data_IF_923344142735
#
_entry.id   IF_923344142735
#
_cell.length_a   1.000
_cell.length_b   1.000
_cell.length_c   1.000
_cell.angle_alpha   90.00
_cell.angle_beta   90.00
_cell.angle_gamma   90.00
#
_symmetry.space_group_name_H-M   'P 1'
#
loop_
_entity.id
_entity.type
_entity.pdbx_description
1 polymer ?
#
# COMPACT_ATOMS: atom_id res chain seq x y z
N UNK A 1 -11.80 -15.57 -0.69
CA UNK A 1 -10.34 -15.13 0.22
C UNK A 1 -10.94 -15.42 1.48
N UNK A 2 -11.99 -15.22 1.94
CA UNK A 2 -11.97 -15.15 3.67
C UNK A 2 -11.96 -16.36 3.77
N UNK A 3 -12.74 -17.70 2.68
CA UNK A 3 -12.74 -18.87 3.00
C UNK A 3 -11.80 -19.54 2.35
N UNK A 4 -9.82 -18.27 2.47
CA UNK A 4 -8.70 -19.52 2.57
C UNK A 4 -8.43 -20.03 0.88
N UNK A 5 -9.65 -20.23 0.02
CA UNK A 5 -9.01 -20.07 -1.58
C UNK A 5 -8.29 -19.75 -2.24
N UNK A 6 -7.81 -18.40 -1.45
CA UNK A 6 -6.54 -18.18 -2.11
C UNK A 6 -5.00 -18.18 -1.41
N UNK A 7 -5.15 -19.20 -0.48
CA UNK A 7 -3.97 -19.52 0.27
C UNK A 7 -4.25 -18.41 1.57
N UNK A 8 -3.54 -19.12 2.43
CA UNK A 8 -3.69 -19.10 4.07
C UNK A 8 -3.16 -17.23 3.91
N UNK A 9 -2.43 -16.39 3.38
CA UNK A 9 -1.74 -15.06 3.53
C UNK A 9 -3.10 -14.47 2.81
N UNK A 10 -3.73 -14.86 1.78
CA UNK A 10 -4.54 -13.68 1.03
C UNK A 10 -5.96 -13.55 2.04
N UNK A 11 -5.96 -14.85 2.88
CA UNK A 11 -7.01 -14.87 3.89
C UNK A 11 -6.84 -14.26 5.14
N UNK A 12 -5.27 -14.41 6.11
CA UNK A 12 -4.94 -13.53 7.04
C UNK A 12 -4.84 -11.91 6.23
N UNK A 13 -4.83 -11.62 5.38
CA UNK A 13 -4.51 -10.18 4.88
C UNK A 13 -5.93 -9.49 5.05
N UNK A 14 -7.19 -10.18 3.51
CA UNK A 14 -8.31 -9.94 4.04
C UNK A 14 -9.14 -9.96 5.26
N UNK A 15 -8.60 -10.72 6.26
CA UNK A 15 -9.28 -10.78 7.53
C UNK A 15 -8.95 -9.47 8.43
N UNK A 16 -8.04 -8.91 7.75
CA UNK A 16 -7.27 -7.41 8.34
C UNK A 16 -8.23 -6.66 7.50
N UNK A 17 -8.34 -6.51 6.41
CA UNK A 17 -8.95 -5.37 5.56
C UNK A 17 -10.83 -5.30 6.56
N UNK A 18 -10.79 -6.55 6.73
CA UNK A 18 -12.28 -6.81 6.77
C UNK A 18 -12.57 -6.21 8.58
N UNK A 19 -11.42 -6.45 9.29
CA UNK A 19 -11.88 -5.49 10.42
C UNK A 19 -11.16 -4.18 10.54
N UNK A 20 -10.44 -3.75 9.94
CA UNK A 20 -10.31 -2.46 9.55
C UNK A 20 -11.80 -1.61 8.95
N UNK A 21 -12.48 -2.33 7.75
CA UNK A 21 -13.56 -2.19 7.32
C UNK A 21 -15.38 -1.82 8.14
N UNK A 22 -15.12 -2.59 9.32
CA UNK A 22 -15.84 -2.77 10.24
C UNK A 22 -15.42 -1.99 11.45
N UNK A 23 -14.38 -1.80 12.04
CA UNK A 23 -14.14 -0.17 12.41
C UNK A 23 -14.39 1.36 11.88
N UNK A 24 -14.48 1.35 10.86
CA UNK A 24 -14.77 2.36 9.53
C UNK A 24 -16.16 2.42 9.39
N UNK A 25 -17.18 1.67 9.94
CA UNK A 25 -18.74 1.34 8.94
C UNK A 25 -18.43 1.06 8.06
N UNK A 26 -17.29 0.73 7.54
CA UNK A 26 -17.62 0.46 5.49
C UNK A 26 -18.68 -0.46 4.93
N UNK A 27 -19.84 0.12 3.92
CA UNK A 27 -20.54 -0.50 3.45
C UNK A 27 -20.05 -1.43 2.07
N UNK A 28 -18.44 -1.53 1.90
CA UNK A 28 -17.86 -2.02 0.71
C UNK A 28 -16.44 -1.73 0.78
N UNK A 29 -15.89 -2.82 0.25
CA UNK A 29 -14.54 -2.78 -0.10
C UNK A 29 -14.43 -2.32 -1.56
N UNK A 30 -13.24 -1.73 -2.49
CA UNK A 30 -13.13 -1.12 -3.71
C UNK A 30 -11.95 -1.72 -4.42
N UNK A 31 -11.89 -2.36 -5.48
CA UNK A 31 -10.52 -2.68 -6.06
C UNK A 31 -9.65 -1.51 -6.05
N UNK A 32 -8.15 -1.81 -5.75
CA UNK A 32 -7.42 -0.79 -5.70
C UNK A 32 -6.35 -1.23 -6.95
N UNK A 33 -6.13 -0.11 -7.45
CA UNK A 33 -5.46 -0.07 -9.14
C UNK A 33 -3.89 -0.26 -8.73
N UNK A 34 -3.38 0.63 -7.59
CA UNK A 34 -1.96 0.61 -7.45
C UNK A 34 -1.86 0.43 -5.63
N UNK A 35 -0.96 -0.03 -5.44
CA UNK A 35 -0.21 0.44 -3.80
C UNK A 35 1.17 0.54 -3.84
N UNK A 36 1.45 1.29 -2.49
CA UNK A 36 2.70 1.86 -2.89
C UNK A 36 3.16 1.18 -0.77
N UNK A 37 3.88 0.40 -0.78
CA UNK A 37 3.98 -0.56 0.84
C UNK A 37 5.54 0.54 1.10
N UNK A 38 5.46 0.96 2.43
CA UNK A 38 6.47 0.55 3.13
C UNK A 38 6.72 -0.24 4.28
N UNK A 39 8.38 -0.61 4.69
CA UNK A 39 8.42 -1.48 5.94
C UNK A 39 8.69 -0.51 6.70
N UNK A 40 8.67 -1.05 8.29
CA UNK A 40 9.21 -0.64 9.56
C UNK A 40 10.68 -1.04 9.99
N UNK A 41 11.10 -1.94 9.46
CA UNK A 41 12.18 -2.83 9.54
C UNK A 41 12.66 -3.25 10.95
N UNK A 42 11.51 -4.10 11.33
CA UNK A 42 11.36 -4.24 12.19
C UNK A 42 11.76 -6.53 12.97
N UNK A 43 12.44 -7.01 13.82
CA UNK A 43 12.36 -8.52 13.82
C UNK A 43 10.82 -8.66 13.42
N UNK A 44 10.21 -8.20 14.30
CA UNK A 44 8.91 -9.01 14.28
C UNK A 44 8.03 -8.61 12.87
N UNK A 45 8.67 -7.74 11.94
CA UNK A 45 7.72 -7.76 10.55
C UNK A 45 8.65 -8.92 9.48
N UNK A 46 9.85 -9.19 9.56
CA UNK A 46 10.33 -10.28 9.17
C UNK A 46 9.47 -12.05 9.27
N UNK A 47 9.48 -11.89 10.60
CA UNK A 47 8.58 -13.43 10.96
C UNK A 47 7.33 -13.23 9.88
N UNK A 48 6.54 -12.38 10.13
CA UNK A 48 5.13 -11.70 9.01
C UNK A 48 5.35 -12.10 7.75
N UNK A 49 6.60 -11.52 6.93
CA UNK A 49 6.95 -11.76 5.56
C UNK A 49 7.03 -13.25 5.50
N UNK A 50 7.64 -13.48 6.39
CA UNK A 50 7.73 -15.14 6.07
C UNK A 50 6.50 -16.16 6.05
N UNK A 51 5.79 -15.81 7.03
CA UNK A 51 4.53 -16.70 7.04
C UNK A 51 3.86 -15.83 6.06
N UNK A 52 3.58 -14.62 5.51
CA UNK A 52 2.78 -14.45 4.43
C UNK A 52 3.58 -15.44 2.86
N UNK A 53 4.88 -15.24 2.84
CA UNK A 53 5.30 -16.25 1.47
C UNK A 53 5.21 -17.73 1.85
N UNK A 54 4.73 -18.46 3.00
CA UNK A 54 4.45 -20.08 3.06
C UNK A 54 3.28 -19.90 3.49
N UNK A 55 2.06 -19.17 3.33
CA UNK A 55 0.76 -18.73 3.31
C UNK A 55 0.36 -18.66 1.61
N UNK A 56 1.68 -18.32 0.61
CA UNK A 56 1.27 -18.22 -0.93
C UNK A 56 1.26 -16.56 -0.94
N UNK A 57 1.47 -15.84 -0.15
CA UNK A 57 1.25 -14.34 -0.60
C UNK A 57 1.85 -13.46 -2.29
N UNK A 58 1.01 -13.22 -2.91
CA UNK A 58 1.44 -12.67 -3.80
C UNK A 58 0.52 -11.06 -4.31
N UNK A 59 1.09 -10.33 -4.82
CA UNK A 59 0.57 -8.76 -5.33
C UNK A 59 -0.20 -9.05 -5.65
N UNK A 60 -1.76 -8.40 -5.84
CA UNK A 60 -2.99 -8.27 -7.11
C UNK A 60 -3.23 -7.78 -7.67
N UNK A 61 -2.15 -6.11 -7.00
CA UNK A 61 -2.68 -4.99 -7.91
C UNK A 61 -0.81 -4.47 -8.21
N UNK A 62 -0.66 -3.40 -8.86
CA UNK A 62 0.52 -2.78 -9.18
C UNK A 62 0.99 -2.62 -8.02
N UNK A 63 2.33 -3.17 -7.22
CA UNK A 63 3.00 -2.81 -5.84
C UNK A 63 4.05 -2.13 -5.89
N UNK A 64 4.56 -1.11 -5.44
CA UNK A 64 5.65 -0.47 -5.51
C UNK A 64 6.16 -0.29 -4.21
N UNK A 65 7.59 -0.60 -3.76
CA UNK A 65 7.96 -0.44 -2.91
C UNK A 65 8.39 1.03 -2.44
N UNK A 66 8.48 1.74 -1.05
CA UNK A 66 8.62 2.76 -0.62
C UNK A 66 10.36 2.88 -0.12
N UNK A 67 11.29 4.07 -0.65
CA UNK A 67 12.80 3.70 0.08
C UNK A 67 13.40 3.91 1.36
N UNK A 68 14.09 3.33 1.84
CA UNK A 68 14.16 2.96 3.25
C UNK A 68 15.44 3.56 3.28
N UNK A 69 15.77 4.30 4.13
CA UNK A 69 16.93 5.23 4.81
C UNK A 69 18.07 4.51 5.17
N UNK A 70 18.88 3.28 4.11
CA UNK A 70 19.67 2.61 4.34
C UNK A 70 20.56 2.78 3.07
N UNK A 71 22.14 2.99 2.89
CA UNK A 71 22.72 2.91 1.85
C UNK A 71 23.34 1.96 2.14
N UNK A 72 23.08 0.81 0.92
CA UNK A 72 23.93 -0.88 1.22
C UNK A 72 25.38 -0.12 0.57
N UNK A 73 25.93 0.62 -0.34
CA UNK A 73 27.35 1.15 -0.93
C UNK A 73 27.66 1.54 0.42
N UNK A 74 27.65 2.67 1.21
CA UNK A 74 28.32 2.67 1.94
C UNK A 74 28.22 2.79 3.36
N UNK A 75 27.47 1.57 3.56
CA UNK A 75 26.88 1.53 4.85
C UNK A 75 27.94 1.43 6.15
N UNK A 76 28.79 1.23 6.35
CA UNK A 76 30.17 1.46 7.16
C UNK A 76 30.82 2.84 7.40
N UNK A 77 29.96 3.71 6.00
CA UNK A 77 30.41 4.97 6.05
C UNK A 77 29.97 5.89 7.08
N UNK A 78 28.40 5.51 6.55
CA UNK A 78 27.41 6.98 6.49
C UNK A 78 26.39 6.38 7.38
N UNK A 79 26.02 4.85 6.97
CA UNK A 79 25.05 3.95 7.28
C UNK A 79 24.87 4.34 8.76
N UNK A 80 25.92 4.07 9.58
CA UNK A 80 25.72 3.87 11.25
C UNK A 80 25.84 5.36 12.01
N UNK A 81 26.11 6.70 11.05
CA UNK A 81 26.22 7.96 11.37
C UNK A 81 25.10 8.16 11.20
N UNK A 82 23.89 7.48 10.54
CA UNK A 82 22.72 8.29 10.77
C UNK A 82 21.54 7.14 11.37
N UNK A 83 22.38 6.45 12.33
CA UNK A 83 21.93 5.31 13.48
C UNK A 83 21.67 4.13 13.16
N UNK A 84 21.78 3.67 11.53
CA UNK A 84 21.48 2.01 10.87
C UNK A 84 22.40 1.57 11.49
N UNK A 85 21.53 0.36 12.24
CA UNK A 85 23.11 -0.58 13.05
C UNK A 85 22.63 -2.15 11.67
N UNK A 86 24.00 -2.90 11.69
CA UNK A 86 24.24 -4.03 10.87
C UNK A 86 22.75 -4.62 11.29
N UNK A 87 22.13 -5.02 11.67
CA UNK A 87 21.02 -5.96 12.40
C UNK A 87 19.86 -5.06 11.32
N UNK A 88 19.65 -4.17 11.37
CA UNK A 88 18.87 -2.97 10.47
C UNK A 88 18.87 -3.20 9.25
N UNK A 89 20.16 -3.41 8.80
CA UNK A 89 20.89 -3.70 7.07
C UNK A 89 20.41 -5.12 7.10
N UNK A 90 20.48 -5.94 7.66
CA UNK A 90 19.95 -7.70 7.27
C UNK A 90 18.73 -7.47 7.13
N UNK A 91 17.66 -7.02 8.60
CA UNK A 91 16.33 -6.89 8.40
C UNK A 91 15.64 -6.31 7.10
N UNK A 92 16.41 -5.30 6.35
CA UNK A 92 16.06 -4.96 5.24
C UNK A 92 16.53 -5.71 4.25
N UNK A 93 17.41 -6.32 3.83
CA UNK A 93 18.00 -6.88 3.00
C UNK A 93 16.82 -8.34 2.80
N UNK A 94 16.74 -9.04 4.03
CA UNK A 94 15.33 -10.33 4.62
C UNK A 94 13.78 -9.72 3.54
N UNK A 95 13.58 -8.28 4.38
CA UNK A 95 12.15 -8.07 4.02
C UNK A 95 12.22 -7.38 2.34
N UNK A 96 13.22 -6.89 2.08
CA UNK A 96 13.75 -6.71 0.44
C UNK A 96 12.99 -8.06 -0.81
N UNK A 97 13.85 -9.01 -0.18
CA UNK A 97 14.17 -11.03 -0.31
C UNK A 97 12.90 -10.92 -0.94
N UNK A 98 11.55 -11.01 0.80
CA UNK A 98 10.29 -11.04 0.92
C UNK A 98 9.64 -10.71 -0.57
N UNK A 99 9.90 -9.45 -0.21
CA UNK A 99 9.05 -8.57 -1.04
C UNK A 99 9.01 -8.62 -2.35
N UNK A 100 10.42 -9.18 -3.38
CA UNK A 100 10.60 -9.31 -4.43
C UNK A 100 9.54 -10.70 -4.79
N UNK A 101 9.94 -11.91 -3.82
CA UNK A 101 9.42 -13.04 -3.68
C UNK A 101 7.95 -12.78 -4.25
N UNK A 102 6.82 -11.83 -3.44
CA UNK A 102 5.81 -11.61 -3.50
C UNK A 102 5.29 -10.89 -4.96
N UNK A 103 6.17 -10.19 -5.40
CA UNK A 103 6.36 -9.66 -6.64
C UNK A 103 5.86 -8.13 -6.87
N UNK A 104 6.35 -7.60 -5.48
CA UNK A 104 6.64 -6.20 -5.45
C UNK A 104 7.62 -5.60 -6.35
N UNK A 105 7.23 -4.44 -7.01
CA UNK A 105 8.47 -3.63 -7.95
C UNK A 105 9.55 -3.13 -6.89
N UNK A 106 10.36 -2.55 -7.20
CA UNK A 106 11.58 -2.15 -6.12
C UNK A 106 12.07 -1.20 -5.97
N UNK A 107 10.82 -0.63 -6.54
CA UNK A 107 11.34 0.94 -6.61
C UNK A 107 11.54 1.38 -5.10
N UNK A 108 12.67 2.70 -4.53
CA UNK A 108 13.18 2.99 -3.87
C UNK A 108 13.07 5.05 -3.97
N UNK A 109 11.38 5.08 -4.22
CA UNK A 109 11.58 6.31 -4.39
C UNK A 109 9.71 7.06 -3.18
N UNK A 110 9.81 7.81 -3.00
CA UNK A 110 8.70 8.41 -2.51
C UNK A 110 7.80 9.05 -3.73
N UNK A 111 8.21 9.14 -4.85
CA UNK A 111 7.82 10.06 -6.02
C UNK A 111 7.38 8.71 -7.31
N UNK A 112 6.90 7.86 -6.82
CA UNK A 112 6.42 6.70 -8.28
C UNK A 112 5.96 6.93 -8.96
N UNK A 113 4.92 8.11 -8.84
CA UNK A 113 4.50 8.89 -10.22
C UNK A 113 5.34 9.34 -11.14
N UNK A 114 6.62 9.74 -11.19
CA UNK A 114 7.73 9.79 -11.80
C UNK A 114 8.28 8.86 -12.44
N UNK A 115 7.94 7.86 -11.98
CA UNK A 115 8.22 6.47 -12.33
C UNK A 115 7.28 5.80 -13.21
N UNK A 116 6.30 6.01 -13.49
CA UNK A 116 5.40 5.24 -14.41
C UNK A 116 3.92 4.98 -13.71
N UNK A 117 4.09 5.11 -12.18
CA UNK A 117 2.97 4.74 -11.21
C UNK A 117 1.81 5.89 -11.40
N UNK A 118 1.16 5.74 -12.47
CA UNK A 118 0.01 7.10 -13.01
C UNK A 118 -1.28 6.02 -12.67
N UNK A 119 -2.06 7.00 -11.82
CA UNK A 119 -3.39 7.14 -11.89
C UNK A 119 -4.26 7.93 -12.29
N UNK A 120 -5.03 7.46 -13.08
CA UNK A 120 -6.29 7.85 -13.33
C UNK A 120 -7.74 8.70 -12.82
N UNK A 121 -8.56 9.75 -13.15
CA UNK A 121 -9.53 10.22 -12.36
C UNK A 121 -10.42 8.77 -12.17
N UNK A 122 -10.96 8.95 -10.08
CA UNK A 122 -11.63 7.32 -10.19
C UNK A 122 -11.06 6.45 -10.03
N UNK A 123 -9.49 6.15 -10.00
CA UNK A 123 -8.82 4.95 -9.43
C UNK A 123 -8.99 5.35 -8.16
N UNK A 124 -8.62 3.96 -7.39
CA UNK A 124 -8.34 3.70 -6.20
C UNK A 124 -7.27 3.26 -5.88
N UNK A 125 -6.31 3.46 -5.28
CA UNK A 125 -5.35 3.60 -4.71
C UNK A 125 -4.37 3.29 -2.91
N UNK A 126 -3.80 2.55 -3.09
CA UNK A 126 -3.42 2.80 -1.74
C UNK A 126 -1.70 3.20 -1.22
N UNK A 127 -1.59 4.41 -1.29
CA UNK A 127 -0.03 4.84 -0.86
C UNK A 127 0.64 5.05 0.16
N UNK A 128 1.43 4.74 0.82
CA UNK A 128 2.15 5.40 2.08
C UNK A 128 3.07 6.74 1.72
N UNK A 129 3.08 7.50 2.43
CA UNK A 129 3.62 8.69 2.98
C UNK A 129 2.99 9.72 1.88
N UNK A 130 3.51 11.29 2.27
CA UNK A 130 3.01 12.26 1.49
C UNK A 130 2.58 12.06 0.42
N UNK A 131 3.12 11.08 -0.86
CA UNK A 131 2.74 10.84 -1.93
C UNK A 131 1.60 11.05 -2.56
N UNK A 132 0.74 9.99 -1.76
CA UNK A 132 -0.03 9.83 -2.07
C UNK A 132 -1.40 11.15 -1.60
N UNK A 133 -0.85 11.78 -0.96
CA UNK A 133 -1.61 13.13 -0.68
C UNK A 133 -1.80 13.63 -1.74
N UNK A 134 -0.18 14.32 -2.80
CA UNK A 134 0.05 15.12 -3.81
C UNK A 134 -0.59 14.52 -4.76
N UNK A 135 -0.73 13.17 -5.01
CA UNK A 135 -1.47 12.20 -6.34
C UNK A 135 -2.90 12.68 -5.84
N UNK A 136 -3.60 12.52 -4.98
CA UNK A 136 -5.25 12.40 -4.79
C UNK A 136 -5.33 13.92 -5.08
N UNK A 137 -4.60 14.92 -4.52
CA UNK A 137 -5.24 16.72 -4.98
C UNK A 137 -4.96 16.72 -6.47
N UNK A 138 -3.88 16.02 -7.21
CA UNK A 138 -3.68 16.37 -8.61
C UNK A 138 -4.59 15.67 -9.91
N UNK A 139 -5.07 14.43 -9.00
CA UNK A 139 -5.19 13.36 -10.34
C UNK A 139 -7.19 13.31 -9.90
N UNK A 140 -7.66 14.28 -9.26
CA UNK A 140 -8.98 14.39 -9.35
C UNK A 140 -9.76 12.90 -8.73
N UNK A 141 -8.66 11.94 -7.81
CA UNK A 141 -9.28 10.55 -7.76
C UNK A 141 -10.04 11.05 -6.54
N UNK A 142 -11.35 10.25 -6.36
CA UNK A 142 -11.59 10.12 -5.17
C UNK A 142 -10.91 9.43 -4.00
N UNK A 143 -10.51 10.12 -3.08
CA UNK A 143 -9.57 9.48 -1.45
C UNK A 143 -9.41 10.76 -0.83
N UNK A 144 -10.36 10.64 0.15
CA UNK A 144 -10.59 11.70 1.23
C UNK A 144 -8.92 11.26 2.28
N UNK A 145 -8.45 12.26 3.31
CA UNK A 145 -7.55 11.57 3.83
C UNK A 145 -7.34 10.98 5.11
N UNK A 146 -6.46 9.91 4.76
CA UNK A 146 -6.31 8.85 5.91
C UNK A 146 -4.96 7.99 5.76
N UNK A 147 -4.56 8.23 7.16
CA UNK A 147 -3.12 7.10 7.28
C UNK A 147 -4.08 6.15 7.56
N UNK A 148 -3.69 5.11 6.51
CA UNK A 148 -4.83 3.09 6.73
C UNK A 148 -6.30 3.16 6.79
N UNK A 149 -6.87 3.85 6.81
CA UNK A 149 -8.54 3.72 6.98
C UNK A 149 -9.44 4.35 6.30
N UNK A 150 -9.30 5.84 5.67
CA UNK A 150 -9.76 6.30 4.80
C UNK A 150 -10.56 6.27 3.97
N UNK A 151 -10.17 4.88 3.02
CA UNK A 151 -11.06 4.49 1.84
C UNK A 151 -12.19 3.62 2.00
N UNK A 152 -12.60 4.00 3.32
CA UNK A 152 -13.95 3.32 3.18
C UNK A 152 -14.76 4.28 3.18
N UNK A 153 -15.73 4.37 2.09
CA UNK A 153 -16.89 5.61 1.50
C UNK A 153 -17.70 5.79 2.93
N UNK A 154 -17.74 6.74 3.24
CA UNK A 154 -19.27 7.52 3.36
C UNK A 154 -19.85 8.00 2.14
N UNK A 155 -20.99 7.30 1.96
CA UNK A 155 -22.42 7.64 1.33
C UNK A 155 -22.20 9.20 1.53
N UNK A 156 -21.90 9.74 0.31
CA UNK A 156 -22.88 11.28 0.34
C UNK A 156 -23.70 11.21 0.08
N UNK A 157 -25.15 10.83 0.93
CA UNK A 157 -26.52 11.46 0.70
C UNK A 157 -26.70 13.33 0.63
N UNK A 158 -25.81 13.24 -0.86
CA UNK A 158 -26.17 14.64 -1.35
C UNK A 158 -26.83 14.93 -2.47
N UNK A 159 -28.39 15.21 -2.42
CA UNK A 159 -28.78 15.67 -3.36
C UNK A 159 -28.71 16.84 -4.23
N UNK A 160 -28.34 16.41 -5.28
CA UNK A 160 -28.24 17.72 -6.29
C UNK A 160 -27.79 17.19 -7.98
N UNK A 161 -28.19 17.82 -8.56
CA UNK A 161 -28.95 18.55 -9.39
C UNK A 161 -29.52 17.54 -10.19
N UNK A 162 -31.25 17.95 -10.94
CA UNK A 162 -32.24 17.48 -11.74
C UNK A 162 -31.38 17.36 -12.73
N UNK A 163 -31.78 15.82 -13.70
CA UNK A 163 -31.95 15.70 -14.95
C UNK A 163 -33.07 16.45 -15.54
N UNK A 164 -32.90 17.24 -16.58
CA UNK A 164 -33.80 18.15 -17.48
C UNK A 164 -34.13 17.14 -17.98
N UNK A 165 -35.09 16.48 -18.64
CA UNK A 165 -35.53 15.96 -19.75
C UNK A 165 -35.28 16.95 -20.85
N UNK A 166 -34.77 16.39 -22.18
CA UNK A 166 -35.19 17.46 -23.71
C UNK A 166 -36.06 16.93 -23.97
N UNK A 167 -36.80 17.49 -25.06
CA UNK A 167 -37.92 16.53 -25.86
C UNK A 167 -36.96 17.13 -27.41
N UNK A 168 -37.21 15.85 -27.86
CA UNK A 168 -36.47 16.28 -29.36
C UNK A 168 -36.34 14.69 -29.99
#
# INVERSE_FOLDING_TARGET
MLEGEYGAAAQEAMSILVKIAEAYDAKRMVPAKSAHVAAGLFPEEVEWYERLLQGGAKCRCFTTRHPWGIDYDHFEEVGTVYGNTPEIKEIAEMIFSYSLKMGVIPLGTCIQYLLGDFLMPGDAFSWTGSSGVVCQLRAGCPGKHGRGGDQLLRGHNGQGPGVRHAPG
#
